data_IF_758724986611
#
_entry.id   IF_758724986611
#
_cell.length_a   1.000
_cell.length_b   1.000
_cell.length_c   1.000
_cell.angle_alpha   90.00
_cell.angle_beta   90.00
_cell.angle_gamma   90.00
#
_symmetry.space_group_name_H-M   'P 1'
#
loop_
_entity.id
_entity.type
_entity.pdbx_description
1 polymer ?
#
# COMPACT_ATOMS: atom_id res chain seq x y z
N UNK A 1 19.69 10.81 2.73
CA UNK A 1 18.28 10.45 1.95
C UNK A 1 16.99 9.98 2.27
N UNK A 2 16.91 9.12 3.12
CA UNK A 2 15.87 8.38 4.08
C UNK A 2 14.97 9.47 5.18
N UNK A 3 15.52 10.65 5.80
CA UNK A 3 14.55 11.17 6.46
C UNK A 3 13.63 12.10 6.11
N UNK A 4 14.02 12.99 5.04
CA UNK A 4 12.80 14.16 4.12
C UNK A 4 12.28 13.48 3.30
N UNK A 5 12.18 12.11 2.93
CA UNK A 5 11.33 11.80 1.80
C UNK A 5 10.06 10.73 3.09
N UNK A 6 10.63 10.54 4.35
CA UNK A 6 9.83 10.36 4.89
C UNK A 6 8.65 10.99 5.68
N UNK A 7 9.05 12.16 5.63
CA UNK A 7 7.74 14.01 5.58
C UNK A 7 7.35 14.26 4.62
N UNK A 8 8.14 13.94 3.48
CA UNK A 8 6.72 13.68 2.45
C UNK A 8 5.59 12.93 2.37
N UNK A 9 5.90 12.07 3.01
CA UNK A 9 4.54 10.80 2.63
C UNK A 9 3.63 11.15 3.71
N UNK A 10 3.94 11.51 4.83
CA UNK A 10 2.80 11.54 5.73
C UNK A 10 1.31 12.77 5.51
N UNK A 11 1.68 13.94 4.64
CA UNK A 11 1.04 14.88 4.29
C UNK A 11 0.13 14.79 2.75
N UNK A 12 0.39 13.70 2.20
CA UNK A 12 -0.52 13.61 0.74
C UNK A 12 -2.31 13.50 0.63
N UNK A 13 -2.61 15.06 0.49
CA UNK A 13 -4.23 14.51 -0.19
C UNK A 13 -4.59 13.90 -1.01
N UNK A 14 -5.85 14.25 -1.31
CA UNK A 14 -6.48 13.71 -2.68
C UNK A 14 -5.85 13.85 -3.94
N UNK A 15 -5.11 14.76 -4.60
CA UNK A 15 -4.29 14.57 -5.24
C UNK A 15 -3.42 14.23 -5.28
N UNK A 16 -2.35 13.97 -4.91
CA UNK A 16 -1.53 13.62 -4.51
C UNK A 16 -1.62 11.72 -4.82
N UNK A 17 -2.40 10.94 -3.67
CA UNK A 17 -3.31 9.91 -3.81
C UNK A 17 -3.41 9.41 -6.11
N UNK A 18 -4.54 10.82 -6.24
CA UNK A 18 -5.06 10.30 -7.63
C UNK A 18 -3.63 9.59 -8.43
N UNK A 19 -2.57 10.63 -8.43
CA UNK A 19 -1.64 10.83 -9.12
C UNK A 19 -0.52 9.84 -9.07
N UNK A 20 -0.34 8.80 -7.58
CA UNK A 20 0.68 8.09 -7.41
C UNK A 20 -0.01 6.50 -7.56
N UNK A 21 -1.12 6.60 -7.28
CA UNK A 21 -1.78 5.26 -7.60
C UNK A 21 -2.60 5.06 -9.09
N UNK A 22 -2.48 6.16 -9.77
CA UNK A 22 -2.30 6.52 -11.10
C UNK A 22 -3.99 6.51 -12.00
N UNK A 23 -4.80 7.31 -11.07
CA UNK A 23 -6.11 7.76 -11.53
C UNK A 23 -5.84 9.01 -12.43
N UNK A 24 -6.24 9.39 -13.69
CA UNK A 24 -6.24 10.25 -14.53
C UNK A 24 -6.63 11.61 -13.42
N UNK A 25 -7.51 11.67 -12.62
CA UNK A 25 -7.61 12.77 -11.89
C UNK A 25 -8.08 12.43 -10.18
N UNK A 26 -8.23 13.35 -9.61
CA UNK A 26 -9.26 13.46 -8.51
C UNK A 26 -10.46 12.70 -8.15
N UNK A 27 -10.69 13.57 -9.55
CA UNK A 27 -12.60 12.62 -9.49
C UNK A 27 -12.54 11.58 -10.05
N UNK A 28 -11.47 11.03 -10.60
CA UNK A 28 -11.39 9.07 -10.92
C UNK A 28 -11.65 8.47 -9.51
N UNK A 29 -10.53 9.19 -8.66
CA UNK A 29 -9.86 8.15 -7.55
C UNK A 29 -11.61 8.39 -6.50
N UNK A 30 -12.22 9.76 -6.57
CA UNK A 30 -13.51 10.09 -5.99
C UNK A 30 -14.34 9.10 -6.17
N UNK A 31 -14.91 8.81 -7.83
CA UNK A 31 -15.50 7.84 -8.27
C UNK A 31 -15.27 6.46 -7.80
N UNK A 32 -13.87 6.05 -7.63
CA UNK A 32 -13.31 4.84 -7.44
C UNK A 32 -13.81 4.40 -5.43
N UNK A 33 -13.66 5.62 -5.27
CA UNK A 33 -14.04 5.19 -3.67
C UNK A 33 -15.73 5.37 -3.23
N UNK A 34 -16.47 6.03 -4.26
CA UNK A 34 -17.87 6.31 -3.78
C UNK A 34 -18.32 5.20 -3.34
N UNK A 35 -19.08 5.44 -2.14
CA UNK A 35 -20.16 4.31 -1.67
C UNK A 35 -19.09 3.20 -0.85
N UNK A 36 -18.16 3.09 -1.06
CA UNK A 36 -17.07 1.76 -0.52
C UNK A 36 -16.75 2.11 0.78
N UNK A 37 -16.39 0.82 1.53
CA UNK A 37 -15.56 0.93 2.77
C UNK A 37 -14.31 0.60 2.36
N UNK A 38 -12.66 1.58 2.66
CA UNK A 38 -11.94 1.72 2.53
C UNK A 38 -11.00 2.17 3.06
N UNK A 39 -9.94 1.25 3.30
CA UNK A 39 -8.72 1.20 4.06
C UNK A 39 -7.67 2.23 3.51
N UNK A 40 -7.14 3.00 4.08
CA UNK A 40 -6.19 3.81 4.17
C UNK A 40 -4.93 3.07 4.83
N UNK A 41 -3.85 2.26 4.38
CA UNK A 41 -2.90 1.87 4.78
C UNK A 41 -1.86 2.57 5.04
N UNK A 42 -0.88 2.87 6.21
CA UNK A 42 -0.43 3.69 6.64
C UNK A 42 -0.33 5.87 5.88
N UNK A 43 -1.84 5.94 6.59
CA UNK A 43 -2.29 6.77 5.98
C UNK A 43 -1.86 7.96 6.74
N UNK A 44 -0.77 8.22 7.25
CA UNK A 44 0.03 9.30 8.42
C UNK A 44 -0.81 10.08 9.16
N UNK A 45 -0.74 10.98 8.47
CA UNK A 45 -2.13 12.16 8.72
C UNK A 45 -3.08 12.56 8.58
N UNK A 46 -3.19 11.21 7.80
CA UNK A 46 -5.00 11.15 7.53
C UNK A 46 -5.31 12.14 6.66
N UNK A 47 -4.87 12.74 5.57
CA UNK A 47 -5.04 13.96 4.98
C UNK A 47 -6.08 13.50 3.65
N UNK A 48 -5.68 12.46 3.19
CA UNK A 48 -7.16 12.20 2.11
C UNK A 48 -8.25 11.58 3.02
N UNK A 49 -9.04 11.54 4.09
CA UNK A 49 -10.17 11.63 4.78
C UNK A 49 -10.35 13.09 4.74
N UNK A 50 -9.47 13.86 5.58
CA UNK A 50 -9.52 15.17 6.12
C UNK A 50 -10.28 15.86 4.51
N UNK A 51 -9.11 15.61 3.73
CA UNK A 51 -10.28 16.25 2.37
C UNK A 51 -11.46 16.03 1.86
N UNK A 52 -11.68 14.61 1.61
CA UNK A 52 -12.80 13.59 1.35
C UNK A 52 -13.77 13.92 2.22
N UNK A 53 -13.80 14.40 3.58
CA UNK A 53 -14.65 14.17 4.41
C UNK A 53 -15.56 12.96 4.45
N UNK A 54 -16.69 13.41 5.65
CA UNK A 54 -17.10 11.87 6.26
C UNK A 54 -17.98 11.40 4.92
N UNK A 55 -18.48 11.89 4.19
CA UNK A 55 -19.54 11.40 2.88
C UNK A 55 -18.35 10.01 2.16
N UNK A 56 -17.35 9.97 2.31
CA UNK A 56 -16.86 8.84 2.20
C UNK A 56 -16.12 7.77 3.55
N UNK A 57 -16.73 6.71 2.90
CA UNK A 57 -16.16 5.74 4.19
C UNK A 57 -14.40 5.26 4.46
N UNK A 58 -13.92 6.52 5.10
CA UNK A 58 -12.36 6.07 4.93
C UNK A 58 -11.83 5.86 6.34
N UNK A 59 -11.01 4.40 6.82
CA UNK A 59 -10.69 4.29 7.78
C UNK A 59 -9.02 4.00 7.72
N UNK A 60 -8.41 5.24 8.28
CA UNK A 60 -7.24 5.60 8.26
C UNK A 60 -6.59 4.18 9.31
N UNK A 61 -5.52 3.43 9.18
CA UNK A 61 -4.45 2.74 9.77
C UNK A 61 -3.54 3.39 9.37
N UNK A 62 -2.72 3.65 10.82
CA UNK A 62 -1.40 3.51 10.90
C UNK A 62 -0.17 3.33 12.38
N UNK A 63 0.78 3.04 12.12
CA UNK A 63 1.18 2.95 13.40
C UNK A 63 2.02 3.67 14.47
N UNK A 64 1.93 4.84 13.98
CA UNK A 64 2.44 6.28 14.76
C UNK A 64 1.64 7.33 14.77
N UNK A 65 0.59 7.67 14.11
CA UNK A 65 -0.28 8.80 13.66
C UNK A 65 -1.61 8.71 13.30
N UNK A 66 -2.45 9.07 14.50
CA UNK A 66 -3.59 8.95 14.76
C UNK A 66 -4.34 10.26 15.16
N UNK A 67 -5.09 10.78 13.63
CA UNK A 67 -5.16 12.00 13.53
C UNK A 67 -6.77 12.35 14.04
N UNK A 68 -7.54 11.41 14.56
CA UNK A 68 -8.71 11.57 14.64
C UNK A 68 -9.39 9.72 15.66
N UNK A 69 -10.39 10.18 16.45
CA UNK A 69 -10.73 8.81 17.29
C UNK A 69 -11.65 7.33 16.04
N UNK A 70 -11.64 8.03 15.04
CA UNK A 70 -11.78 7.17 13.97
C UNK A 70 -10.76 6.06 12.91
N UNK A 71 -9.29 6.87 13.64
CA UNK A 71 -8.45 6.07 12.87
C UNK A 71 -7.67 5.15 14.08
N UNK A 72 -7.19 4.36 12.93
CA UNK A 72 -6.72 3.02 14.02
C UNK A 72 -4.96 2.86 13.92
N UNK A 73 -4.65 2.67 15.47
CA UNK A 73 -3.73 1.88 15.76
C UNK A 73 -2.91 0.88 15.41
N UNK A 74 -2.30 -0.01 14.23
CA UNK A 74 -2.03 -1.16 14.45
C UNK A 74 -0.58 -1.09 13.25
N UNK A 75 -0.13 -2.09 13.51
CA UNK A 75 1.12 -2.92 12.66
C UNK A 75 0.08 -3.31 11.06
N UNK A 76 0.30 -3.56 10.16
CA UNK A 76 -0.06 -4.38 9.10
C UNK A 76 -0.65 -5.47 8.85
N UNK A 77 0.42 -6.16 9.78
CA UNK A 77 0.31 -7.74 9.89
C UNK A 77 -0.81 -8.10 11.87
N UNK A 78 -1.20 -7.23 11.95
CA UNK A 78 -1.78 -7.42 13.26
C UNK A 78 -3.03 -6.29 12.97
N UNK A 79 -3.86 -6.23 11.81
CA UNK A 79 -5.06 -5.46 11.60
C UNK A 79 -5.90 -5.85 12.53
N UNK A 80 -6.67 -5.01 13.18
CA UNK A 80 -8.01 -5.17 14.55
C UNK A 80 -9.47 -4.88 13.36
N UNK A 81 -9.28 -5.42 12.13
CA UNK A 81 -10.64 -5.74 11.27
C UNK A 81 -10.65 -6.74 11.39
N UNK A 82 -12.30 -7.37 11.20
CA UNK A 82 -12.95 -8.35 10.76
C UNK A 82 -12.49 -8.59 9.40
N UNK A 83 -12.56 -9.96 8.89
CA UNK A 83 -12.68 -10.04 7.83
C UNK A 83 -13.30 -9.64 6.64
N UNK A 84 -13.57 -9.59 5.61
CA UNK A 84 -13.79 -8.94 4.35
C UNK A 84 -14.17 -7.48 4.87
N UNK A 85 -13.43 -6.85 5.46
CA UNK A 85 -14.42 -5.64 6.14
C UNK A 85 -14.07 -4.37 4.78
N UNK A 86 -13.34 -4.20 4.34
CA UNK A 86 -12.99 -3.34 2.88
C UNK A 86 -13.20 -3.59 1.51
N UNK A 87 -13.72 -2.29 1.08
CA UNK A 87 -13.76 -2.70 -0.43
C UNK A 87 -12.74 -2.25 -1.62
N UNK A 88 -12.31 -1.53 -0.85
CA UNK A 88 -10.84 -1.21 -1.50
C UNK A 88 -9.98 -0.85 -0.04
N UNK A 89 -8.52 -1.06 -1.08
CA UNK A 89 -7.49 -0.55 -0.08
C UNK A 89 -6.13 -0.12 -0.73
N UNK A 90 -5.79 1.22 0.19
CA UNK A 90 -5.26 2.06 -0.46
C UNK A 90 -3.68 2.30 0.18
N UNK A 91 -2.68 1.92 -0.67
CA UNK A 91 -1.67 1.53 -0.25
C UNK A 91 -0.07 2.06 -0.73
N UNK A 92 -0.02 3.82 0.04
CA UNK A 92 0.53 4.97 -0.72
C UNK A 92 1.64 4.99 0.10
N UNK A 93 2.79 4.06 -0.50
CA UNK A 93 4.62 4.04 -0.02
C UNK A 93 4.20 3.68 1.72
N UNK A 94 2.84 2.52 1.88
CA UNK A 94 3.08 2.08 3.10
C UNK A 94 3.62 0.48 3.19
N UNK A 95 2.28 -0.35 2.91
CA UNK A 95 2.63 -1.56 2.99
C UNK A 95 3.92 -2.31 2.20
N UNK A 96 4.30 -3.29 3.29
CA UNK A 96 5.34 -3.91 2.41
C UNK A 96 6.80 -2.93 2.57
N UNK A 97 6.66 -1.44 2.83
CA UNK A 97 7.66 -0.82 2.63
C UNK A 97 8.15 -0.87 4.37
N UNK A 98 7.48 -0.99 4.93
CA UNK A 98 7.77 -0.69 6.77
C UNK A 98 7.79 -2.22 7.14
N UNK A 99 7.71 -3.40 6.16
CA UNK A 99 7.91 -4.61 6.85
C UNK A 99 9.17 -4.97 8.21
N UNK A 100 8.47 -5.45 9.27
CA UNK A 100 9.49 -5.74 10.49
C UNK A 100 10.25 -6.74 10.15
N UNK A 101 11.56 -6.76 11.14
CA UNK A 101 12.41 -8.09 11.06
C UNK A 101 13.07 -8.13 12.34
N UNK A 102 12.68 -8.48 13.23
CA UNK A 102 13.24 -9.10 14.38
C UNK A 102 13.62 -10.36 15.33
N UNK A 103 14.56 -10.34 15.72
CA UNK A 103 14.50 -11.47 16.51
C UNK A 103 13.67 -12.69 16.31
N UNK A 104 12.40 -12.21 16.24
CA UNK A 104 11.44 -13.20 16.57
C UNK A 104 10.19 -13.41 15.26
N UNK A 105 11.35 -12.76 14.49
CA UNK A 105 9.99 -12.75 12.90
C UNK A 105 11.25 -12.06 11.66
N UNK A 106 11.03 -13.00 10.96
CA UNK A 106 12.09 -12.33 9.50
C UNK A 106 11.69 -11.71 8.86
N UNK A 107 12.08 -10.92 8.17
CA UNK A 107 11.34 -9.77 6.59
C UNK A 107 10.54 -10.93 5.85
N UNK A 108 10.69 -11.90 5.16
CA UNK A 108 9.68 -12.61 4.81
C UNK A 108 8.81 -13.36 5.62
N UNK A 109 8.50 -13.95 6.85
CA UNK A 109 7.45 -13.74 7.42
C UNK A 109 6.65 -12.41 8.02
N UNK A 110 7.36 -11.31 8.00
CA UNK A 110 6.91 -10.26 8.22
C UNK A 110 5.82 -9.87 6.84
N UNK A 111 6.37 -9.81 5.76
CA UNK A 111 5.65 -9.36 4.20
C UNK A 111 4.66 -10.96 4.32
N UNK A 112 4.67 -12.25 4.58
CA UNK A 112 3.84 -13.20 4.51
C UNK A 112 2.12 -12.59 5.41
N UNK A 113 2.47 -12.13 6.80
CA UNK A 113 1.72 -11.75 7.62
C UNK A 113 1.02 -10.70 7.17
N UNK A 114 1.61 -9.77 6.43
CA UNK A 114 0.95 -8.33 6.21
C UNK A 114 0.02 -8.65 4.87
N UNK A 115 0.89 -9.30 4.14
CA UNK A 115 -0.14 -10.22 2.54
C UNK A 115 -1.51 -10.87 3.17
N UNK A 116 -1.42 -11.76 4.17
CA UNK A 116 -2.41 -12.47 4.56
C UNK A 116 -3.03 -11.93 5.85
N UNK A 117 -2.79 -10.26 6.21
CA UNK A 117 -4.03 -9.66 6.52
C UNK A 117 -4.86 -9.11 5.77
N UNK A 118 -3.99 -8.18 4.67
CA UNK A 118 -4.69 -7.32 3.78
C UNK A 118 -5.40 -8.57 3.18
N UNK A 119 -5.19 -9.67 2.47
CA UNK A 119 -6.23 -10.41 1.96
C UNK A 119 -7.27 -10.64 2.52
N UNK A 120 -7.60 -11.14 4.18
CA UNK A 120 -8.21 -11.53 4.86
C UNK A 120 -9.04 -10.37 5.16
N UNK A 121 -8.81 -8.91 5.21
CA UNK A 121 -9.67 -7.84 5.75
C UNK A 121 -10.18 -7.27 4.09
N UNK A 122 -9.58 -7.74 2.77
CA UNK A 122 -10.48 -7.07 1.73
C UNK A 122 -11.44 -8.13 1.44
N UNK A 123 -13.03 -7.50 1.04
CA UNK A 123 -13.54 -8.00 0.45
C UNK A 123 -13.67 -9.25 -0.92
N UNK A 124 -14.04 -10.31 -0.90
CA UNK A 124 -13.98 -10.83 -2.56
C UNK A 124 -14.32 -9.62 -3.38
N UNK A 125 -14.01 -9.83 -4.37
CA UNK A 125 -13.95 -9.01 -5.69
C UNK A 125 -13.39 -7.80 -5.13
N UNK A 126 -13.06 -7.37 -4.00
CA UNK A 126 -12.35 -6.09 -3.42
C UNK A 126 -11.21 -5.39 -4.28
N UNK A 127 -10.27 -4.73 -4.29
CA UNK A 127 -9.14 -4.22 -4.98
C UNK A 127 -8.06 -3.87 -3.72
N UNK A 128 -7.10 -3.52 -4.24
CA UNK A 128 -5.62 -2.99 -3.31
C UNK A 128 -5.29 -2.40 -4.69
N UNK A 129 -4.86 -0.90 -4.28
CA UNK A 129 -4.13 0.34 -5.11
C UNK A 129 -2.29 0.11 -4.06
N UNK A 130 -1.30 -0.75 -4.88
CA UNK A 130 -0.18 -0.08 -3.97
C UNK A 130 0.92 0.31 -4.65
N UNK A 131 1.86 1.66 -4.46
CA UNK A 131 2.98 1.47 -4.66
C UNK A 131 4.39 0.61 -3.97
N UNK A 132 5.27 0.61 -5.17
CA UNK A 132 6.24 -0.15 -4.50
C UNK A 132 7.67 0.36 -5.21
N UNK A 133 8.68 0.61 -4.95
CA UNK A 133 10.43 1.12 -5.39
C UNK A 133 10.61 -0.19 -6.39
N UNK A 134 10.34 -0.09 -7.14
CA UNK A 134 11.28 -1.19 -8.06
C UNK A 134 12.70 -1.17 -7.85
N UNK A 135 13.53 -2.38 -8.01
CA UNK A 135 15.01 -2.51 -7.84
C UNK A 135 15.80 -1.73 -9.25
N UNK A 136 14.31 -2.17 -10.41
CA UNK A 136 14.61 -1.96 -11.71
C UNK A 136 14.22 -0.99 -12.21
N UNK A 137 14.75 -0.44 -13.17
CA UNK A 137 14.15 1.20 -13.32
C UNK A 137 13.89 1.25 -14.76
N UNK A 138 14.21 0.50 -15.63
CA UNK A 138 13.77 -0.02 -16.61
C UNK A 138 12.32 0.11 -17.25
N UNK A 139 12.15 0.70 -17.78
CA UNK A 139 10.40 0.88 -18.49
C UNK A 139 10.00 -0.35 -19.05
N UNK A 140 10.74 -0.68 -19.97
CA UNK A 140 10.82 -2.05 -20.68
C UNK A 140 10.20 -2.86 -20.20
N UNK A 141 11.49 -3.40 -18.52
CA UNK A 141 11.07 -4.22 -17.96
C UNK A 141 8.83 -4.28 -17.47
N UNK A 142 8.64 -5.30 -17.82
CA UNK A 142 7.02 -5.20 -17.04
C UNK A 142 7.07 -5.68 -15.74
N UNK A 143 6.11 -5.06 -15.20
CA UNK A 143 6.11 -5.37 -13.61
C UNK A 143 5.11 -6.73 -13.30
N UNK A 144 5.88 -7.69 -12.45
CA UNK A 144 5.08 -8.90 -12.80
C UNK A 144 5.72 -9.00 -10.86
N UNK A 145 4.91 -10.58 -10.57
CA UNK A 145 5.10 -10.97 -9.39
C UNK A 145 6.76 -11.37 -9.08
N UNK A 146 7.29 -11.68 -10.15
CA UNK A 146 9.00 -12.05 -9.73
C UNK A 146 9.62 -10.50 -9.87
N UNK A 147 8.72 -9.60 -9.77
CA UNK A 147 9.90 -7.66 -9.73
C UNK A 147 10.27 -8.12 -8.05
N UNK A 148 11.28 -7.80 -8.04
CA UNK A 148 11.98 -7.34 -6.74
C UNK A 148 12.07 -6.07 -6.87
N UNK A 149 12.09 -5.61 -5.62
CA UNK A 149 11.54 -4.22 -4.74
C UNK A 149 12.45 -4.05 -3.72
N UNK A 150 12.68 -2.82 -3.40
CA UNK A 150 13.34 -2.07 -1.72
C UNK A 150 11.78 -2.38 -0.83
N UNK A 151 12.80 -2.90 0.05
CA UNK A 151 12.00 -2.83 1.36
C UNK A 151 12.85 -2.26 2.85
N UNK A 152 12.49 -1.66 3.85
CA UNK A 152 12.77 -0.86 4.34
C UNK A 152 12.66 -1.40 5.92
N UNK A 153 13.98 -2.20 6.83
CA UNK A 153 13.06 -3.01 7.86
C UNK A 153 13.60 -1.93 9.25
N UNK A 154 12.81 -1.81 9.89
CA UNK A 154 13.38 -1.17 11.28
C UNK A 154 14.49 -1.50 11.95
N UNK A 155 15.02 -2.73 12.02
CA UNK A 155 16.34 -3.02 12.27
C UNK A 155 17.57 -2.36 11.75
N UNK A 156 17.36 -2.39 10.40
CA UNK A 156 18.28 -1.96 9.36
C UNK A 156 18.06 -0.73 8.69
N UNK A 157 17.17 0.10 9.31
CA UNK A 157 17.13 1.84 8.99
C UNK A 157 17.49 2.36 8.19
N UNK A 158 19.10 1.60 7.60
CA UNK A 158 19.60 2.13 6.44
C UNK A 158 20.22 1.51 5.45
N UNK A 159 19.54 0.66 5.84
CA UNK A 159 19.96 -0.82 4.88
C UNK A 159 18.14 -1.36 3.67
N UNK A 160 19.02 -0.88 2.71
CA UNK A 160 17.42 -1.54 1.73
C UNK A 160 17.59 -3.00 1.83
N UNK A 161 16.43 -3.98 1.78
CA UNK A 161 16.27 -5.12 1.54
C UNK A 161 15.38 -5.47 0.33
N UNK A 162 15.86 -6.23 -0.76
CA UNK A 162 15.39 -6.66 -1.87
C UNK A 162 13.99 -7.81 -1.38
N UNK A 163 13.13 -7.71 -2.13
CA UNK A 163 12.00 -8.82 -1.43
C UNK A 163 10.94 -8.84 -2.86
N UNK A 164 10.39 -9.73 -2.78
CA UNK A 164 9.64 -10.14 -3.80
C UNK A 164 7.55 -10.10 -3.61
N UNK A 165 7.59 -8.94 -2.78
CA UNK A 165 5.92 -8.49 -2.29
C UNK A 165 4.49 -9.29 -3.29
N UNK A 166 5.11 -8.77 -4.72
CA UNK A 166 3.95 -9.03 -5.62
C UNK A 166 4.06 -11.00 -5.56
N UNK A 167 5.04 -11.20 -5.92
CA UNK A 167 5.05 -12.90 -5.28
C UNK A 167 4.14 -13.25 -4.22
N UNK A 168 4.63 -13.10 -2.99
CA UNK A 168 3.82 -13.65 -1.55
C UNK A 168 2.15 -12.86 -1.83
N UNK A 169 2.21 -12.02 -2.26
CA UNK A 169 0.50 -11.11 -2.90
C UNK A 169 -0.06 -12.33 -3.37
N UNK A 170 0.71 -12.75 -4.48
CA UNK A 170 0.07 -13.65 -6.08
C UNK A 170 -0.06 -14.91 -4.55
N UNK A 171 0.76 -15.27 -3.57
CA UNK A 171 0.80 -17.29 -3.25
C UNK A 171 -0.71 -17.09 -1.99
N UNK A 172 -0.73 -15.70 -2.10
CA UNK A 172 -1.39 -15.43 -0.72
C UNK A 172 -3.58 -15.56 -1.34
N UNK A 173 -3.50 -15.19 -2.89
CA UNK A 173 -4.35 -15.20 -3.49
C UNK A 173 -4.77 -14.30 -4.76
N UNK A 174 -3.99 -13.28 -4.46
CA UNK A 174 -4.26 -11.89 -5.03
C UNK A 174 -4.16 -11.89 -6.84
N UNK A 175 -4.56 -11.40 -7.81
CA UNK A 175 -4.45 -11.58 -9.34
C UNK A 175 -3.31 -10.11 -9.16
N UNK A 176 -2.83 -9.77 -10.10
CA UNK A 176 -2.11 -8.24 -10.74
C UNK A 176 -2.97 -8.23 -11.57
N UNK A 177 -4.00 -7.06 -11.68
CA UNK A 177 -5.04 -6.75 -12.13
C UNK A 177 -4.63 -6.06 -13.48
N UNK A 178 -3.40 -4.83 -12.97
CA UNK A 178 -2.88 -3.77 -13.40
C UNK A 178 -1.85 -3.22 -13.04
N UNK A 179 -0.26 -3.45 -13.78
CA UNK A 179 0.92 -2.63 -13.25
C UNK A 179 1.58 -1.87 -13.77
N UNK A 180 2.06 -0.95 -13.54
CA UNK A 180 3.19 0.05 -14.63
C UNK A 180 4.04 0.40 -13.38
N UNK A 181 5.40 1.14 -14.68
CA UNK A 181 6.50 1.47 -14.21
C UNK A 181 5.90 3.50 -14.22
N UNK A 182 6.15 3.97 -13.14
CA UNK A 182 6.35 5.56 -14.01
C UNK A 182 7.21 6.21 -13.08
N UNK A 183 7.52 7.33 -13.50
CA UNK A 183 8.30 8.52 -12.91
C UNK A 183 7.89 9.81 -12.04
N UNK A 184 7.88 9.29 -11.13
CA UNK A 184 7.36 10.67 -9.66
C UNK A 184 8.66 11.59 -9.39
N UNK A 185 8.43 12.60 -9.77
CA UNK A 185 9.49 13.62 -9.66
C UNK A 185 9.28 14.22 -7.80
N UNK A 186 10.26 13.81 -7.27
CA UNK A 186 10.76 14.57 -6.03
C UNK A 186 11.58 16.01 -5.76
N UNK A 187 11.71 16.60 -4.88
CA UNK A 187 12.66 17.24 -4.48
C UNK A 187 14.02 17.05 -4.82
N UNK A 188 14.51 15.78 -4.65
CA UNK A 188 15.58 15.30 -5.03
C UNK A 188 15.88 15.00 -6.43
N UNK A 189 14.77 14.80 -7.58
CA UNK A 189 14.56 14.59 -8.55
C UNK A 189 14.06 13.40 -9.00
N UNK A 190 14.02 12.74 -9.71
CA UNK A 190 13.24 11.77 -10.62
C UNK A 190 13.88 10.23 -9.83
N UNK A 191 12.00 9.30 -9.82
CA UNK A 191 12.56 8.55 -9.19
C UNK A 191 11.55 7.38 -9.81
N UNK A 192 11.95 6.32 -9.92
CA UNK A 192 11.05 5.21 -11.10
C UNK A 192 10.01 4.59 -9.71
N UNK A 193 9.22 4.90 -9.99
CA UNK A 193 8.02 3.53 -9.11
C UNK A 193 7.28 2.98 -9.64
N UNK A 194 6.63 1.71 -9.19
CA UNK A 194 5.99 1.00 -9.79
C UNK A 194 4.44 1.46 -8.97
N UNK A 195 3.75 1.31 -9.48
CA UNK A 195 2.05 1.36 -9.34
C UNK A 195 1.51 0.06 -9.86
N UNK A 196 0.90 -0.55 -8.41
CA UNK A 196 -0.01 -1.94 -9.00
C UNK A 196 -1.22 -2.25 -8.41
N UNK A 197 -2.45 -2.44 -8.93
CA UNK A 197 -3.94 -2.66 -8.94
C UNK A 197 -3.74 -4.20 -8.97
N UNK A 198 -4.06 -5.23 -7.55
CA UNK A 198 -4.89 -6.76 -7.15
C UNK A 198 -6.09 -6.18 -6.98
N UNK A 199 -6.51 -7.68 -7.64
CA UNK A 199 -7.73 -7.76 -7.00
C UNK A 199 -8.15 -9.44 -6.75
N UNK A 200 -8.98 -8.95 -5.38
CA UNK A 200 -9.20 -10.42 -4.57
C UNK A 200 -9.72 -11.39 -5.18
N UNK A 201 -9.54 -12.42 -6.18
CA UNK A 201 -10.35 -14.09 -6.47
C UNK A 201 -10.55 -14.75 -5.44
N UNK A 202 -11.72 -15.06 -5.42
CA UNK A 202 -12.34 -16.47 -4.58
C UNK A 202 -10.91 -17.20 -4.80
N UNK A 203 -10.95 -18.32 -3.96
CA UNK A 203 -9.68 -19.04 -3.82
C UNK A 203 -11.32 -20.21 -4.32
N UNK A 204 -11.28 -20.54 -5.69
CA UNK A 204 -12.11 -21.68 -5.56
C UNK A 204 -11.74 -23.33 -4.94
N UNK A 205 -12.55 -23.35 -3.60
CA UNK A 205 -12.02 -24.74 -3.34
C UNK A 205 -13.00 -25.55 -3.99
N UNK A 206 -12.25 -25.94 -4.76
CA UNK A 206 -12.92 -27.81 -5.47
C UNK A 206 -13.02 -28.46 -4.33
#
# INVERSE_FOLDING_TARGET
MVETERNMATSRGLEKYADILGFPSPEDLKSELEGKQVLDAGSGEGNLKKELGDEYKITNLDVRHIPDSNSVQSMAEFMPFKDESFDTILCNHSLFFYAQENEKMTLEESINKQAKETYRVLKDGGKMYIVLFPLDSDFASPVTEDSKFYTYTTFKRNELIKSQPLKVLKNVGFNIDKSEKFTHTTEKGDVVLARVVLGKSKLNTN
#
